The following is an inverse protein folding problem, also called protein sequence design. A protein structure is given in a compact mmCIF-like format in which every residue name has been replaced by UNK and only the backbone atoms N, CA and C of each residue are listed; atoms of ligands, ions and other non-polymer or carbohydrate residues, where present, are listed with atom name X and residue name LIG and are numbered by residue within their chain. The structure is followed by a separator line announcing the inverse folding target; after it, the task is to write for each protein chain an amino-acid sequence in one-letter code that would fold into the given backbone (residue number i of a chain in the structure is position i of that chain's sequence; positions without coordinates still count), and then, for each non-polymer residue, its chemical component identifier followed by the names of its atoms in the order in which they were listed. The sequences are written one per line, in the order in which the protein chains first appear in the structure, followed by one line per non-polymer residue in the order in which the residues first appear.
data_IF_880575525054
#
_entry.id   IF_880575525054
#
_cell.length_a   1.000
_cell.length_b   1.000
_cell.length_c   1.000
_cell.angle_alpha   90.00
_cell.angle_beta   90.00
_cell.angle_gamma   90.00
#
_symmetry.space_group_name_H-M   'P 1'
#
loop_
_entity.id
_entity.type
_entity.pdbx_description
1 polymer ?
#
# COMPACT_ATOMS: atom_id res chain seq x y z
N UNK A 1 14.08 2.48 -11.63
CA UNK A 1 12.73 2.62 -11.27
C UNK A 1 11.51 3.91 -11.92
N UNK A 2 10.57 3.77 -12.56
CA UNK A 2 9.59 4.63 -13.49
C UNK A 2 8.75 4.40 -12.38
N UNK A 3 8.91 5.82 -11.63
CA UNK A 3 7.73 5.45 -10.55
C UNK A 3 6.12 6.39 -11.90
N UNK A 4 5.25 6.05 -11.07
CA UNK A 4 3.69 5.85 -11.28
C UNK A 4 3.42 7.14 -11.61
N UNK A 5 3.77 7.95 -10.24
CA UNK A 5 3.54 9.26 -9.78
C UNK A 5 4.94 10.24 -10.30
N UNK A 6 5.66 9.73 -11.59
CA UNK A 6 6.29 11.28 -12.28
C UNK A 6 7.61 11.14 -11.38
N UNK A 7 8.27 11.76 -12.42
CA UNK A 7 9.76 11.91 -11.76
C UNK A 7 10.30 13.20 -10.81
N UNK A 8 10.42 12.91 -9.94
CA UNK A 8 11.03 13.71 -8.90
C UNK A 8 12.31 13.26 -8.55
N UNK A 9 13.61 14.46 -8.25
CA UNK A 9 14.55 13.55 -7.82
C UNK A 9 14.35 14.07 -6.15
N UNK A 10 14.20 13.04 -5.40
CA UNK A 10 14.10 13.11 -4.16
C UNK A 10 14.72 13.45 -3.14
N UNK A 11 16.39 14.08 -3.49
CA UNK A 11 17.54 14.86 -3.17
C UNK A 11 17.17 16.51 -2.89
N UNK A 12 16.66 16.65 -4.36
CA UNK A 12 16.06 18.11 -4.43
C UNK A 12 14.79 18.57 -3.57
N UNK A 13 13.67 17.57 -3.44
CA UNK A 13 12.27 17.16 -2.84
C UNK A 13 12.65 17.20 -1.54
N UNK A 14 13.82 16.12 -0.95
CA UNK A 14 14.14 16.98 0.43
C UNK A 14 14.66 17.80 0.82
N UNK A 15 15.43 18.49 0.07
CA UNK A 15 15.86 19.35 0.69
C UNK A 15 15.03 20.90 0.64
N UNK A 16 14.21 20.92 -0.74
CA UNK A 16 12.88 22.12 -0.53
C UNK A 16 11.85 22.75 0.60
N UNK A 17 11.64 20.65 0.60
CA UNK A 17 10.72 20.64 1.78
C UNK A 17 10.99 20.01 3.58
N UNK A 18 12.08 20.01 3.44
CA UNK A 18 13.01 19.81 4.89
C UNK A 18 12.54 18.54 5.46
N UNK A 19 12.27 17.79 4.24
CA UNK A 19 12.72 16.14 5.07
C UNK A 19 13.92 14.89 4.95
N UNK A 20 13.84 13.96 5.19
CA UNK A 20 14.50 12.99 5.47
C UNK A 20 14.29 11.77 4.97
N UNK A 21 14.80 10.98 4.12
CA UNK A 21 14.29 9.49 3.44
C UNK A 21 15.40 8.56 3.89
N UNK A 22 14.71 7.44 3.51
CA UNK A 22 15.84 6.26 3.71
C UNK A 22 15.44 5.31 2.72
N UNK A 23 16.46 4.90 1.66
CA UNK A 23 15.88 3.99 0.54
C UNK A 23 16.33 2.16 1.74
N UNK A 24 15.63 1.63 1.02
CA UNK A 24 15.66 0.39 1.61
C UNK A 24 15.46 -0.33 0.17
N UNK A 25 16.59 -1.63 0.12
CA UNK A 25 16.39 -2.57 -1.28
C UNK A 25 15.23 -3.37 -0.95
N UNK A 26 14.81 -3.32 -2.22
CA UNK A 26 12.92 -4.39 -2.25
C UNK A 26 13.24 -5.85 -1.76
N UNK A 27 15.13 -6.53 -1.98
CA UNK A 27 14.72 -7.89 -1.83
C UNK A 27 15.14 -7.83 -0.34
N UNK A 28 16.07 -6.88 0.14
CA UNK A 28 16.27 -6.89 1.45
C UNK A 28 15.33 -6.65 2.30
N UNK A 29 14.01 -5.66 2.18
CA UNK A 29 12.89 -5.85 2.26
C UNK A 29 11.86 -7.30 2.78
N UNK A 30 11.99 -7.92 1.46
CA UNK A 30 11.35 -8.67 1.67
C UNK A 30 12.17 -10.09 2.67
N UNK A 31 13.41 -10.39 2.22
CA UNK A 31 13.83 -11.64 3.19
C UNK A 31 14.19 -11.06 4.66
N UNK A 32 13.59 -9.66 5.11
CA UNK A 32 13.78 -8.76 6.15
C UNK A 32 11.98 -9.42 6.98
N UNK A 33 11.68 -9.62 5.92
CA UNK A 33 10.05 -10.18 6.34
C UNK A 33 9.82 -11.53 6.84
N UNK A 34 11.05 -12.62 7.06
CA UNK A 34 10.64 -14.08 6.85
C UNK A 34 11.64 -14.29 8.67
N UNK A 35 10.53 -14.92 9.23
CA UNK A 35 11.36 -15.64 10.08
C UNK A 35 12.15 -16.36 10.21
N UNK A 36 12.79 -16.85 9.54
CA UNK A 36 14.26 -17.18 9.58
C UNK A 36 15.25 -16.84 8.85
N UNK A 37 15.19 -15.25 8.80
CA UNK A 37 16.06 -14.71 8.09
C UNK A 37 17.85 -15.01 8.63
N UNK A 38 18.30 -15.19 7.34
CA UNK A 38 19.71 -15.23 7.59
C UNK A 38 20.41 -14.11 6.85
N UNK A 39 21.43 -13.58 7.70
CA UNK A 39 21.98 -12.40 7.11
C UNK A 39 22.61 -12.48 5.67
N UNK A 40 22.61 -12.00 4.79
CA UNK A 40 23.83 -12.30 3.60
C UNK A 40 25.23 -11.49 3.80
N UNK A 41 25.86 -12.53 4.11
CA UNK A 41 27.28 -12.17 4.36
C UNK A 41 28.03 -11.27 3.34
N UNK A 42 27.73 -10.53 2.24
CA UNK A 42 28.43 -10.17 1.70
C UNK A 42 28.00 -8.38 1.58
N UNK A 43 26.53 -8.31 2.77
CA UNK A 43 25.80 -7.18 2.75
C UNK A 43 26.46 -6.60 4.25
N UNK A 44 26.19 -5.00 4.41
CA UNK A 44 26.81 -4.56 5.62
C UNK A 44 25.77 -5.16 6.88
N UNK A 45 26.17 -5.31 8.08
CA UNK A 45 25.58 -5.90 8.88
C UNK A 45 24.20 -5.29 9.30
N UNK A 46 22.82 -5.71 8.42
CA UNK A 46 21.56 -5.05 8.99
C UNK A 46 21.08 -5.82 9.69
N UNK A 47 20.78 -4.51 10.59
CA UNK A 47 19.77 -5.13 12.24
C UNK A 47 18.55 -6.54 11.79
N UNK A 48 18.88 -7.88 12.37
CA UNK A 48 17.98 -8.50 11.88
C UNK A 48 16.74 -7.97 12.81
N UNK A 49 15.58 -7.93 11.99
CA UNK A 49 14.42 -7.87 12.14
C UNK A 49 13.11 -9.05 12.28
N UNK A 50 14.15 -9.93 13.40
CA UNK A 50 13.36 -11.44 13.73
C UNK A 50 12.03 -11.38 13.74
N UNK A 51 11.16 -12.01 13.23
CA UNK A 51 10.07 -12.29 14.16
C UNK A 51 9.78 -13.34 14.49
N UNK A 52 9.22 -13.62 15.28
CA UNK A 52 8.82 -15.07 16.27
C UNK A 52 7.56 -15.67 16.21
N UNK A 53 7.20 -17.00 17.00
CA UNK A 53 6.28 -17.50 16.99
C UNK A 53 5.15 -16.83 17.42
N UNK A 54 5.28 -15.80 18.46
CA UNK A 54 4.69 -14.63 19.26
C UNK A 54 4.02 -13.83 18.26
N UNK A 55 4.52 -13.13 17.22
CA UNK A 55 3.76 -12.24 16.34
C UNK A 55 3.17 -12.78 15.60
N UNK A 56 3.60 -13.99 14.67
CA UNK A 56 2.83 -14.87 14.04
C UNK A 56 1.38 -15.02 14.57
N UNK A 57 1.27 -15.55 16.01
CA UNK A 57 0.05 -15.78 16.46
C UNK A 57 -0.56 -14.30 17.01
N UNK A 58 0.08 -12.85 16.77
CA UNK A 58 -0.64 -11.87 16.91
C UNK A 58 -1.38 -11.63 15.62
N UNK A 59 -0.28 -11.88 14.36
CA UNK A 59 -1.04 -11.61 13.08
C UNK A 59 -2.31 -12.89 12.87
N UNK A 60 -2.27 -13.61 12.95
CA UNK A 60 -3.15 -14.76 12.91
C UNK A 60 -4.70 -13.98 13.78
N UNK A 61 -4.67 -13.50 15.24
CA UNK A 61 -5.45 -13.45 15.61
C UNK A 61 -6.17 -11.55 14.93
N UNK A 62 -5.06 -11.12 14.60
CA UNK A 62 -5.52 -9.73 14.19
C UNK A 62 -6.18 -9.52 12.94
N UNK A 63 -5.81 -11.39 11.90
CA UNK A 63 -6.59 -11.65 10.75
C UNK A 63 -8.31 -11.98 10.78
N UNK A 64 -8.26 -12.76 11.89
CA UNK A 64 -9.43 -13.17 12.19
C UNK A 64 -10.58 -11.89 12.69
N UNK A 65 -9.68 -11.12 13.44
CA UNK A 65 -10.60 -9.74 13.70
C UNK A 65 -11.01 -8.57 12.95
N UNK A 66 -9.83 -8.68 11.72
CA UNK A 66 -10.11 -7.59 10.26
C UNK A 66 -11.26 -8.79 9.50
N UNK A 67 -10.99 -10.38 9.44
CA UNK A 67 -11.82 -10.78 8.43
C UNK A 67 -13.60 -11.03 9.41
N UNK A 68 -13.50 -10.88 10.66
CA UNK A 68 -14.87 -11.04 11.03
C UNK A 68 -14.97 -9.56 11.22
N UNK A 69 -14.24 -8.00 10.95
CA UNK A 69 -15.25 -7.13 10.98
C UNK A 69 -15.10 -6.27 9.48
N UNK A 70 -15.17 -7.39 8.65
CA UNK A 70 -15.08 -7.01 7.28
C UNK A 70 -16.84 -7.25 6.78
N UNK A 71 -17.80 -6.28 5.93
CA UNK A 71 -18.93 -6.69 5.29
C UNK A 71 -18.77 -7.74 4.55
N UNK A 72 -17.51 -7.96 3.96
CA UNK A 72 -16.98 -8.99 2.65
C UNK A 72 -15.83 -9.33 2.38
N UNK A 73 -15.80 -10.49 2.81
CA UNK A 73 -14.09 -11.07 2.44
C UNK A 73 -14.61 -12.41 1.34
N UNK A 74 -13.71 -12.75 0.69
CA UNK A 74 -13.28 -14.08 -0.55
C UNK A 74 -11.82 -14.19 -0.14
N UNK A 75 -10.66 -13.79 0.48
CA UNK A 75 -9.58 -13.91 0.54
C UNK A 75 -9.02 -14.95 1.56
N UNK A 76 -8.02 -15.83 1.20
CA UNK A 76 -7.86 -16.60 2.74
C UNK A 76 -7.63 -15.75 3.86
N UNK A 77 -7.35 -16.48 4.56
CA UNK A 77 -6.96 -16.18 6.12
C UNK A 77 -5.41 -15.97 6.05
N UNK A 78 -4.97 -16.98 5.63
CA UNK A 78 -3.37 -16.80 5.29
C UNK A 78 -2.92 -15.94 4.22
N UNK A 79 -3.89 -14.85 3.15
CA UNK A 79 -3.44 -14.00 2.08
C UNK A 79 -3.07 -12.85 3.21
N UNK A 80 -4.32 -12.66 4.00
CA UNK A 80 -4.47 -11.67 5.47
C UNK A 80 -2.90 -11.47 6.56
N UNK A 81 -2.64 -13.02 6.89
CA UNK A 81 -1.92 -12.97 7.65
C UNK A 81 -0.39 -12.54 6.86
N UNK A 82 -0.49 -13.00 5.77
CA UNK A 82 0.73 -12.40 5.21
C UNK A 82 0.97 -11.02 4.71
N UNK A 83 -0.52 -10.33 4.42
CA UNK A 83 -0.47 -8.70 4.52
C UNK A 83 0.13 -8.19 5.59
N UNK A 84 -0.54 -8.99 7.04
CA UNK A 84 0.15 -8.07 7.86
C UNK A 84 1.88 -8.45 8.36
N UNK A 85 2.06 -9.60 8.07
CA UNK A 85 3.39 -9.75 7.73
C UNK A 85 4.29 -8.68 7.31
N UNK A 86 3.86 -8.20 5.61
CA UNK A 86 4.66 -6.95 5.10
C UNK A 86 4.05 -6.15 6.09
N UNK A 87 3.14 -5.85 6.66
CA UNK A 87 2.82 -4.70 7.46
C UNK A 87 3.72 -4.10 8.76
N UNK A 88 3.81 -5.13 9.77
CA UNK A 88 4.77 -5.42 10.52
C UNK A 88 6.14 -5.39 9.94
N UNK A 89 6.61 -5.48 8.83
CA UNK A 89 7.86 -5.39 8.31
C UNK A 89 8.13 -4.08 7.86
N UNK A 90 7.29 -3.57 7.65
CA UNK A 90 7.24 -1.70 7.38
C UNK A 90 7.57 -0.56 8.47
N UNK A 91 6.74 -1.40 9.51
CA UNK A 91 6.17 -0.61 10.96
C UNK A 91 8.24 -0.75 11.54
N UNK A 92 8.22 -2.10 11.55
CA UNK A 92 10.18 -1.97 11.92
C UNK A 92 10.92 -1.44 11.39
N UNK A 93 10.99 -1.05 9.97
CA UNK A 93 11.77 -0.25 9.19
C UNK A 93 11.38 1.08 9.38
N UNK A 94 10.21 1.82 9.68
CA UNK A 94 9.97 3.09 9.65
C UNK A 94 10.57 3.17 11.44
N UNK A 95 10.61 2.41 12.29
CA UNK A 95 10.71 2.09 13.74
C UNK A 95 12.54 2.51 13.53
N UNK A 96 13.12 1.28 13.16
CA UNK A 96 14.71 1.53 12.88
C UNK A 96 15.10 3.01 12.73
N UNK A 97 14.48 3.41 11.12
CA UNK A 97 14.76 4.87 10.71
C UNK A 97 14.73 5.62 11.05
N UNK A 98 13.68 5.60 12.00
CA UNK A 98 12.85 7.44 12.35
C UNK A 98 12.26 7.74 11.57
N UNK A 99 11.60 6.75 10.86
CA UNK A 99 10.50 7.32 9.58
C UNK A 99 9.16 7.68 9.94
N UNK A 100 8.41 8.52 9.78
CA UNK A 100 6.72 8.80 10.03
C UNK A 100 5.85 8.36 8.64
N UNK A 101 6.97 7.89 7.56
CA UNK A 101 5.75 7.35 6.37
C UNK A 101 6.37 6.21 5.85
N UNK A 102 6.11 6.05 4.84
CA UNK A 102 6.44 4.96 3.69
C UNK A 102 5.56 5.06 2.48
N UNK A 103 6.27 4.49 1.80
CA UNK A 103 6.04 3.89 0.60
C UNK A 103 7.19 2.79 -0.48
N UNK A 104 6.22 2.35 -0.89
CA UNK A 104 6.73 1.24 -1.62
C UNK A 104 6.48 0.99 -3.40
N UNK A 105 7.39 0.52 -4.65
CA UNK A 105 7.37 0.60 -5.42
C UNK A 105 6.29 -0.76 -6.05
N UNK A 106 5.35 -1.01 -6.00
CA UNK A 106 4.40 -1.45 -5.75
C UNK A 106 4.43 -2.37 -7.24
N UNK A 107 4.74 -1.41 -8.37
CA UNK A 107 4.88 -2.30 -9.98
C UNK A 107 5.97 -3.19 -9.59
N UNK A 108 6.94 -2.61 -9.55
CA UNK A 108 8.65 -3.36 -9.36
C UNK A 108 8.67 -4.76 -8.28
N UNK A 109 8.25 -4.52 -7.11
CA UNK A 109 7.87 -5.43 -6.56
C UNK A 109 6.71 -6.77 -6.87
N UNK A 110 5.73 -6.19 -7.16
CA UNK A 110 5.02 -7.54 -8.42
C UNK A 110 5.41 -8.12 -8.93
N UNK A 111 6.52 -6.85 -10.66
CA UNK A 111 6.83 -7.47 -11.32
C UNK A 111 8.38 -8.68 -11.12
N UNK A 112 8.99 -8.43 -9.84
CA UNK A 112 9.76 -9.51 -9.50
C UNK A 112 9.71 -11.01 -8.89
N UNK A 113 7.92 -10.71 -9.46
CA UNK A 113 7.49 -12.25 -9.06
C UNK A 113 7.51 -12.19 -7.28
N UNK A 114 8.69 -11.61 -6.70
CA UNK A 114 8.61 -12.53 -5.08
C UNK A 114 7.31 -11.67 -4.08
N UNK A 115 6.57 -10.93 -4.39
CA UNK A 115 5.73 -10.88 -3.32
C UNK A 115 4.35 -12.16 -3.85
N UNK A 116 4.64 -12.03 -5.19
CA UNK A 116 3.30 -13.12 -5.40
C UNK A 116 3.68 -14.58 -5.20
N UNK A 117 4.98 -14.61 -5.13
CA UNK A 117 5.45 -16.17 -4.48
C UNK A 117 5.40 -15.98 -2.85
N UNK A 118 5.40 -14.99 -2.43
CA UNK A 118 4.97 -14.33 0.10
C UNK A 118 3.37 -14.53 -0.55
N UNK A 119 2.97 -14.21 -1.27
CA UNK A 119 1.37 -14.21 -1.43
C UNK A 119 0.93 -13.25 -0.76
N UNK A 120 1.49 -11.37 -0.89
CA UNK A 120 1.67 -10.51 -0.50
C UNK A 120 1.32 -9.63 -0.93
N UNK A 121 1.12 -8.51 -0.67
CA UNK A 121 0.47 -6.81 -1.41
C UNK A 121 0.64 -5.87 -0.70
N UNK A 122 1.59 -4.56 -1.01
CA UNK A 122 1.77 -3.57 0.04
C UNK A 122 0.21 -2.74 -0.26
N UNK A 123 -0.70 -3.04 -0.98
CA UNK A 123 -1.92 -2.47 -0.56
C UNK A 123 -2.86 -2.12 0.38
N UNK A 124 -2.48 -3.78 0.93
CA UNK A 124 -3.02 -3.56 2.10
C UNK A 124 -2.58 -3.75 3.22
N UNK A 125 -1.13 -3.17 3.32
CA UNK A 125 -0.16 -2.60 4.77
C UNK A 125 -0.24 -1.36 4.46
N UNK A 126 -0.23 0.06 3.06
CA UNK A 126 -0.38 0.75 2.61
C UNK A 126 -2.21 1.34 3.37
N UNK A 127 -3.27 0.48 3.15
CA UNK A 127 -4.52 0.89 3.33
C UNK A 127 -4.71 0.76 5.10
N UNK A 128 -3.70 -0.26 6.13
CA UNK A 128 -3.44 0.09 7.30
C UNK A 128 -3.18 0.96 8.35
N UNK A 129 -1.57 1.18 7.51
CA UNK A 129 -0.78 2.44 7.58
C UNK A 129 -1.74 3.69 7.61
N UNK A 130 -2.15 3.99 6.78
CA UNK A 130 -3.19 5.34 6.69
C UNK A 130 -4.20 5.19 7.43
N UNK A 131 -4.60 4.33 7.98
CA UNK A 131 -6.18 3.71 8.75
C UNK A 131 -5.15 4.38 10.12
N UNK A 132 -4.53 4.05 10.61
CA UNK A 132 -3.41 4.27 12.12
C UNK A 132 -3.09 6.11 12.07
N UNK A 133 -3.41 6.82 10.51
CA UNK A 133 -2.52 8.14 10.53
C UNK A 133 -1.34 8.36 10.00
N UNK A 134 -0.42 6.84 9.87
CA UNK A 134 0.92 6.72 9.31
C UNK A 134 0.52 7.17 7.73
N UNK A 135 1.23 8.57 7.11
CA UNK A 135 0.77 8.23 5.69
C UNK A 135 1.72 7.60 4.74
N UNK A 136 0.80 6.93 3.75
CA UNK A 136 1.17 5.67 3.28
C UNK A 136 1.16 6.09 1.74
N UNK A 137 1.74 5.98 0.59
CA UNK A 137 1.85 6.05 -0.39
C UNK A 137 2.27 4.70 -1.32
N UNK A 138 1.78 4.16 -2.18
CA UNK A 138 2.29 3.17 -3.50
C UNK A 138 2.54 3.46 -4.51
N UNK A 139 3.32 2.65 -5.06
CA UNK A 139 3.52 2.83 -6.26
C UNK A 139 5.04 4.12 -6.57
N UNK A 140 5.65 4.20 -5.20
CA UNK A 140 6.73 5.05 -4.89
C UNK A 140 6.63 6.54 -5.11
N UNK A 141 4.96 7.13 -5.15
CA UNK A 141 4.57 8.66 -5.88
C UNK A 141 4.61 9.57 -4.36
N UNK A 142 6.46 9.51 -4.43
CA UNK A 142 7.08 10.79 -3.48
C UNK A 142 5.75 11.83 -3.27
N UNK A 143 5.64 12.74 -4.58
CA UNK A 143 4.36 13.75 -4.60
C UNK A 143 2.47 13.46 -4.11
N UNK A 144 2.63 11.88 -4.44
CA UNK A 144 1.51 11.90 -3.64
C UNK A 144 1.40 11.50 -2.01
N UNK A 145 2.69 10.97 -1.65
CA UNK A 145 3.14 10.76 -0.30
C UNK A 145 3.05 12.15 0.62
N UNK A 146 3.86 13.17 0.00
CA UNK A 146 3.52 14.34 0.41
C UNK A 146 2.54 14.87 0.88
N UNK A 147 1.97 15.09 -0.26
CA UNK A 147 0.43 15.43 -0.23
C UNK A 147 -0.40 14.77 0.68
N UNK A 148 -0.19 13.35 0.97
CA UNK A 148 -0.87 12.95 2.10
C UNK A 148 -0.18 13.62 3.22
N UNK A 149 0.51 13.82 4.00
CA UNK A 149 1.38 14.04 4.99
C UNK A 149 0.58 15.42 5.26
N UNK A 150 0.21 16.35 4.07
CA UNK A 150 -0.12 17.57 4.31
C UNK A 150 -1.34 18.10 4.51
N UNK A 151 -2.73 16.86 4.11
CA UNK A 151 -3.98 16.84 3.88
C UNK A 151 -4.02 16.39 5.46
N UNK A 152 -3.67 15.04 5.59
CA UNK A 152 -3.58 14.40 7.35
C UNK A 152 -3.06 15.17 8.22
N UNK A 153 -2.14 16.05 8.23
CA UNK A 153 -1.87 17.20 9.13
C UNK A 153 -2.52 18.26 9.51
N UNK A 154 -3.57 18.43 8.54
CA UNK A 154 -4.44 19.35 7.94
C UNK A 154 -6.08 18.94 8.71
N UNK A 155 -6.19 17.86 8.29
CA UNK A 155 -7.49 17.20 8.07
C UNK A 155 -7.73 16.60 9.94
N UNK A 156 -6.89 16.24 10.74
CA UNK A 156 -6.25 15.65 11.54
C UNK A 156 -6.78 14.24 11.65
N UNK A 157 -6.11 13.20 10.11
CA UNK A 157 -7.15 12.35 9.87
C UNK A 157 -6.35 11.22 8.97
N UNK A 158 -6.49 10.63 8.98
CA UNK A 158 -5.96 9.40 7.25
C UNK A 158 -6.38 10.25 6.18
N UNK A 159 -5.42 10.47 5.37
CA UNK A 159 -5.74 10.75 3.89
C UNK A 159 -5.99 9.63 3.07
N UNK A 160 -7.14 8.93 1.82
CA UNK A 160 -7.05 8.43 1.24
C UNK A 160 -5.94 8.96 -0.35
N UNK A 161 -5.52 7.49 -0.54
CA UNK A 161 -4.59 7.25 -2.09
C UNK A 161 -5.09 6.04 -2.92
N UNK A 162 -5.39 6.66 -3.88
CA UNK A 162 -5.63 5.68 -5.02
C UNK A 162 -5.52 6.45 -6.44
N UNK A 163 -4.98 5.40 -7.07
CA UNK A 163 -5.25 5.58 -8.90
C UNK A 163 -6.24 5.72 -9.21
N UNK A 164 -6.48 6.76 -9.88
CA UNK A 164 -7.71 7.63 -10.50
C UNK A 164 -8.11 6.35 -12.24
N UNK A 165 -8.98 5.63 -12.20
CA UNK A 165 -9.17 4.66 -13.07
C UNK A 165 -10.59 5.27 -13.63
N UNK A 166 -10.55 5.43 -15.65
CA UNK A 166 -12.15 5.94 -15.69
C UNK A 166 -12.59 4.45 -16.13
N UNK A 167 -13.74 4.74 -16.06
CA UNK A 167 -15.25 3.57 -16.10
C UNK A 167 -15.49 4.65 -17.15
N UNK A 168 -16.18 3.82 -18.38
CA UNK A 168 -16.67 3.76 -19.47
C UNK A 168 -18.33 3.44 -19.23
N UNK A 169 -18.93 4.23 -20.11
CA UNK A 169 -20.21 3.78 -20.53
C UNK A 169 -20.47 3.22 -22.10
N UNK A 170 -20.74 2.42 -22.20
CA UNK A 170 -21.00 1.73 -23.71
C UNK A 170 -21.87 2.95 -24.67
N UNK A 171 -23.09 3.25 -24.15
CA UNK A 171 -23.92 3.74 -24.39
C UNK A 171 -23.71 5.74 -25.03
N UNK A 172 -22.81 5.94 -24.49
CA UNK A 172 -22.43 7.90 -24.77
C UNK A 172 -21.02 8.12 -24.75
N UNK A 173 -20.22 6.89 -24.28
CA UNK A 173 -18.82 7.24 -24.06
C UNK A 173 -18.54 7.85 -23.17
N UNK A 174 -19.66 8.60 -22.36
CA UNK A 174 -19.06 8.81 -20.78
C UNK A 174 -17.91 8.31 -20.05
N UNK A 175 -16.66 9.29 -19.80
CA UNK A 175 -15.91 8.48 -18.69
C UNK A 175 -16.29 8.82 -17.21
N UNK A 176 -16.68 7.92 -16.28
CA UNK A 176 -16.48 7.95 -15.13
C UNK A 176 -14.82 7.94 -14.16
N UNK A 177 -14.34 9.03 -13.85
CA UNK A 177 -13.31 8.52 -12.95
C UNK A 177 -13.61 8.06 -11.51
N UNK A 178 -13.33 6.70 -11.14
CA UNK A 178 -12.95 6.03 -10.27
C UNK A 178 -11.69 5.81 -9.49
N UNK A 179 -11.58 5.71 -8.33
CA UNK A 179 -10.21 5.87 -7.23
C UNK A 179 -9.68 4.37 -7.44
N UNK A 180 -10.34 3.52 -7.81
CA UNK A 180 -9.77 1.83 -7.72
C UNK A 180 -10.02 1.11 -9.30
N UNK A 181 -9.11 0.76 -9.36
CA UNK A 181 -9.20 -0.95 -10.48
C UNK A 181 -10.58 -1.24 -10.43
N UNK A 182 -11.56 -0.80 -11.95
CA UNK A 182 -12.61 -1.24 -11.44
C UNK A 182 -12.76 -2.59 -11.52
N UNK A 183 -13.39 -3.66 -10.92
CA UNK A 183 -13.76 -4.80 -10.96
C UNK A 183 -14.78 -5.04 -12.35
N UNK A 184 -14.54 -6.33 -13.20
CA UNK A 184 -15.52 -6.77 -13.57
C UNK A 184 -17.22 -6.31 -13.44
N UNK A 185 -17.55 -7.00 -12.34
CA UNK A 185 -18.96 -6.43 -11.39
C UNK A 185 -19.50 -4.99 -11.16
N UNK A 186 -18.16 -4.01 -10.95
CA UNK A 186 -18.50 -2.79 -10.98
C UNK A 186 -18.56 -1.79 -12.21
N UNK A 187 -18.11 -2.44 -13.62
CA UNK A 187 -18.11 -2.35 -15.01
C UNK A 187 -19.79 -2.90 -15.33
N UNK A 188 -20.09 -4.20 -14.74
CA UNK A 188 -21.09 -4.63 -15.08
C UNK A 188 -22.40 -3.40 -14.43
N UNK A 189 -22.69 -3.35 -13.35
CA UNK A 189 -23.78 -2.53 -12.21
C UNK A 189 -23.37 -0.81 -13.05
N UNK A 190 -22.25 -0.51 -13.14
CA UNK A 190 -22.24 0.98 -14.53
C UNK A 190 -22.64 0.80 -15.21
N UNK A 191 -22.92 -0.31 -15.92
CA UNK A 191 -23.56 -0.57 -17.81
C UNK A 191 -24.75 -0.84 -17.51
N UNK A 192 -25.32 -1.59 -16.07
CA UNK A 192 -26.50 -1.25 -16.37
C UNK A 192 -27.38 -0.30 -15.46
N UNK A 193 -27.02 0.68 -14.71
CA UNK A 193 -27.28 1.92 -14.56
C UNK A 193 -28.09 2.48 -15.56
N UNK A 194 -29.22 3.52 -15.09
CA UNK A 194 -29.56 4.26 -16.15
C UNK A 194 -29.20 5.28 -16.04
N UNK A 195 -29.82 6.48 -17.29
CA UNK A 195 -28.71 7.56 -17.64
C UNK A 195 -28.11 8.66 -16.33
N UNK A 196 -29.51 8.35 -15.64
CA UNK A 196 -29.87 9.30 -14.16
C UNK A 196 -28.83 9.01 -12.95
N UNK A 197 -29.04 8.17 -13.04
CA UNK A 197 -28.18 7.01 -11.93
C UNK A 197 -26.73 7.48 -12.47
N UNK A 198 -26.43 7.20 -13.62
CA UNK A 198 -25.38 7.54 -13.77
C UNK A 198 -24.49 9.02 -13.60
N UNK A 199 -25.63 10.01 -14.21
CA UNK A 199 -25.36 11.36 -13.93
C UNK A 199 -25.20 12.00 -12.45
N UNK A 200 -25.58 11.04 -11.54
CA UNK A 200 -25.61 11.31 -10.46
C UNK A 200 -24.86 10.14 -9.61
N UNK A 201 -23.97 9.45 -9.64
CA UNK A 201 -22.69 9.19 -9.42
C UNK A 201 -21.63 9.44 -8.84
N UNK A 202 -21.47 9.30 -7.86
CA UNK A 202 -20.52 10.06 -6.87
C UNK A 202 -19.69 8.88 -6.49
N UNK A 203 -18.48 9.12 -6.96
CA UNK A 203 -17.24 8.22 -6.69
C UNK A 203 -16.47 9.08 -5.49
N UNK A 204 -16.84 8.51 -4.60
CA UNK A 204 -15.86 8.74 -2.85
C UNK A 204 -15.20 7.68 -2.43
#
# INVERSE_FOLDING_TARGET
SQDCGGFINIDDAAKKLGFRYQCVDVHEFIDQSHMEWTPCPTLPTRTPMAFTAADQAEWEQKADELIAGAGYCNVAKEEVVNGLRFYATANKFMEHYECNAFSAPCPEMCATTRLNQEHMTPCFSHSLLNAEGISSACEYDIPGLVAQIMLSAAAKAGAYMGNCVPLYYEKDRKTVATFMAPSNDLQEKVNAMTQEERDNLIIT
#
